data_IF_397176194556
#
_entry.id   IF_397176194556
#
_cell.length_a   1.000
_cell.length_b   1.000
_cell.length_c   1.000
_cell.angle_alpha   90.00
_cell.angle_beta   90.00
_cell.angle_gamma   90.00
#
_symmetry.space_group_name_H-M   'P 1'
#
loop_
_entity.id
_entity.type
_entity.pdbx_description
1 polymer ?
#
# COMPACT_ATOMS: atom_id res chain seq x y z
N UNK A 1 35.57 33.10 -9.18
CA UNK A 1 35.29 32.51 -8.09
C UNK A 1 33.72 32.90 -7.76
N UNK A 2 33.26 31.65 -8.05
CA UNK A 2 31.56 31.73 -7.97
C UNK A 2 31.43 30.93 -7.08
N UNK A 3 31.26 30.87 -5.63
CA UNK A 3 30.76 29.79 -4.60
C UNK A 3 29.26 28.87 -5.40
N UNK A 4 29.33 28.34 -5.45
CA UNK A 4 28.27 27.55 -5.76
C UNK A 4 27.61 26.82 -4.17
N UNK A 5 26.37 26.96 -3.76
CA UNK A 5 25.90 27.01 -2.48
C UNK A 5 25.39 25.25 -2.77
N UNK A 6 25.92 24.42 -2.09
CA UNK A 6 25.73 23.07 -1.84
C UNK A 6 24.28 23.19 -1.30
N UNK A 7 23.24 23.82 -1.64
CA UNK A 7 22.23 23.61 -0.91
C UNK A 7 22.59 21.69 0.01
N UNK A 8 22.23 22.29 1.24
CA UNK A 8 22.19 20.83 2.24
C UNK A 8 20.63 20.00 1.36
N UNK A 9 20.86 18.73 1.20
CA UNK A 9 20.19 17.88 0.31
C UNK A 9 19.64 17.37 1.37
N UNK A 10 18.03 17.42 1.55
CA UNK A 10 17.00 17.38 2.44
C UNK A 10 17.64 15.55 2.72
N UNK A 11 17.43 14.59 4.02
CA UNK A 11 18.32 13.11 3.89
C UNK A 11 16.78 12.40 3.82
N UNK A 12 15.61 13.09 3.90
CA UNK A 12 13.97 12.77 3.79
C UNK A 12 13.20 12.63 3.11
N UNK A 13 13.52 13.93 2.01
CA UNK A 13 12.70 14.00 0.87
C UNK A 13 13.67 14.20 -0.57
N UNK A 14 13.15 13.43 -1.80
CA UNK A 14 13.30 13.17 -2.82
C UNK A 14 14.10 14.28 -3.64
N UNK A 15 15.37 13.99 -3.89
CA UNK A 15 16.14 14.91 -5.10
C UNK A 15 15.41 15.61 -5.89
N UNK A 16 14.29 14.39 -6.80
CA UNK A 16 13.99 15.35 -7.79
C UNK A 16 12.47 16.10 -7.38
N UNK A 17 12.74 17.37 -7.56
CA UNK A 17 12.01 18.31 -7.42
C UNK A 17 10.28 18.21 -7.63
N UNK A 18 9.80 17.06 -8.53
CA UNK A 18 8.60 17.05 -8.78
C UNK A 18 8.06 15.69 -7.80
N UNK A 19 9.01 14.55 -7.73
CA UNK A 19 8.93 13.75 -6.77
C UNK A 19 8.86 14.27 -5.25
N UNK A 20 9.56 15.49 -4.83
CA UNK A 20 9.58 15.70 -3.29
C UNK A 20 8.12 16.84 -3.48
N UNK A 21 7.40 17.30 -4.73
CA UNK A 21 6.30 17.94 -4.33
C UNK A 21 5.03 16.70 -3.81
N UNK A 22 5.00 16.19 -5.05
CA UNK A 22 4.05 14.85 -4.58
C UNK A 22 4.12 14.27 -3.42
N UNK A 23 5.48 13.36 -2.56
CA UNK A 23 5.78 13.07 -1.64
C UNK A 23 4.96 14.15 -0.59
N UNK A 24 5.43 15.34 -0.11
CA UNK A 24 4.88 16.37 0.56
C UNK A 24 3.25 16.83 0.17
N UNK A 25 2.96 16.60 -0.78
CA UNK A 25 0.98 16.31 -1.36
C UNK A 25 0.32 15.04 -0.36
N UNK A 26 1.02 13.78 -1.05
CA UNK A 26 0.41 13.21 -0.40
C UNK A 26 0.41 13.23 1.50
N UNK A 27 1.63 13.28 1.80
CA UNK A 27 2.04 13.06 3.11
C UNK A 27 1.19 14.30 4.24
N UNK A 28 0.63 15.61 3.71
CA UNK A 28 -0.25 16.66 3.88
C UNK A 28 -1.23 16.39 4.08
N UNK A 29 -1.72 15.68 2.56
CA UNK A 29 -2.85 15.18 2.42
C UNK A 29 -3.65 13.96 3.36
N UNK A 30 -2.92 13.56 3.56
CA UNK A 30 -3.33 12.02 4.50
C UNK A 30 -4.01 12.29 6.42
N UNK A 31 -3.15 13.50 6.58
CA UNK A 31 -4.02 13.79 7.96
C UNK A 31 -5.60 14.36 7.52
N UNK A 32 -6.28 14.34 6.47
CA UNK A 32 -7.57 14.84 6.08
C UNK A 32 -8.21 13.80 5.95
N UNK A 33 -8.22 12.72 5.29
CA UNK A 33 -9.45 11.53 4.94
C UNK A 33 -8.76 10.47 6.21
N UNK A 34 -7.80 10.84 7.04
CA UNK A 34 -7.63 10.12 8.29
C UNK A 34 -8.42 10.67 9.28
N UNK A 35 -8.41 12.13 9.19
CA UNK A 35 -9.59 12.44 10.61
C UNK A 35 -10.62 12.36 10.16
N UNK A 36 -11.41 12.29 8.71
CA UNK A 36 -12.74 11.93 8.46
C UNK A 36 -12.74 10.54 8.69
N UNK A 37 -11.74 9.89 8.65
CA UNK A 37 -12.63 8.37 9.14
C UNK A 37 -12.14 7.61 10.13
N UNK A 38 -11.25 8.16 10.65
CA UNK A 38 -10.48 7.33 12.57
C UNK A 38 -10.81 7.95 12.91
N UNK A 39 -11.32 9.78 12.70
CA UNK A 39 -11.39 10.86 13.79
C UNK A 39 -12.76 11.31 13.80
N UNK A 40 -13.65 10.47 13.03
CA UNK A 40 -14.96 11.20 13.09
C UNK A 40 -15.85 10.33 12.86
N UNK A 41 -15.84 9.61 11.87
CA UNK A 41 -16.88 8.43 11.22
C UNK A 41 -16.98 7.71 11.95
N UNK A 42 -15.54 6.90 12.69
CA UNK A 42 -15.60 5.62 13.48
C UNK A 42 -15.89 5.91 15.09
N UNK A 43 -15.58 7.23 15.30
CA UNK A 43 -15.37 7.76 17.12
C UNK A 43 -17.02 7.81 17.34
N UNK A 44 -17.63 8.65 16.04
CA UNK A 44 -18.88 9.17 16.34
C UNK A 44 -20.07 7.74 15.32
N UNK A 45 -19.35 6.85 15.08
CA UNK A 45 -20.26 5.70 14.91
C UNK A 45 -21.18 6.23 13.79
N UNK A 46 -20.88 7.04 12.69
CA UNK A 46 -21.77 7.78 11.69
C UNK A 46 -22.12 6.42 10.45
N UNK A 47 -21.45 5.52 10.40
CA UNK A 47 -21.33 4.14 9.49
C UNK A 47 -22.25 3.18 10.13
N UNK A 48 -22.97 3.27 11.04
CA UNK A 48 -23.99 2.58 11.43
C UNK A 48 -25.59 3.29 10.66
N UNK A 49 -25.71 4.22 10.42
CA UNK A 49 -26.29 4.68 9.61
C UNK A 49 -26.19 5.10 7.77
N UNK A 50 -25.27 4.76 7.46
CA UNK A 50 -24.52 4.64 5.88
C UNK A 50 -25.25 3.36 5.29
N UNK A 51 -25.71 3.89 4.00
CA UNK A 51 -26.24 2.94 2.77
C UNK A 51 -25.19 2.99 2.12
N UNK A 52 -24.93 1.94 0.94
CA UNK A 52 -23.74 1.70 0.06
C UNK A 52 -23.47 3.06 -0.48
N UNK A 53 -24.49 4.42 -0.88
CA UNK A 53 -23.92 5.78 -1.24
C UNK A 53 -23.06 6.48 -0.13
N UNK A 54 -23.62 6.55 0.82
CA UNK A 54 -22.69 6.84 2.07
C UNK A 54 -21.45 6.30 1.91
N UNK A 55 -21.08 4.70 1.65
CA UNK A 55 -19.61 4.51 2.38
C UNK A 55 -19.12 4.70 1.01
N UNK A 56 -19.85 4.36 -0.03
CA UNK A 56 -18.58 5.02 -1.53
C UNK A 56 -18.40 6.73 -1.45
N UNK A 57 -19.34 7.80 -1.12
CA UNK A 57 -19.07 8.91 -1.21
C UNK A 57 -17.76 9.21 -0.07
N UNK A 58 -17.73 8.63 1.20
CA UNK A 58 -17.02 8.37 2.22
C UNK A 58 -15.33 8.23 1.54
N UNK A 59 -15.05 6.79 0.85
CA UNK A 59 -13.83 6.58 -0.15
C UNK A 59 -13.69 7.05 -1.07
N UNK A 60 -14.57 8.25 -1.83
CA UNK A 60 -14.34 8.96 -2.97
C UNK A 60 -13.79 10.37 -2.36
N UNK A 61 -14.42 10.59 -1.54
CA UNK A 61 -13.82 11.85 -0.75
C UNK A 61 -12.62 12.18 -0.37
N UNK A 62 -11.75 10.83 0.33
CA UNK A 62 -10.53 10.16 0.47
C UNK A 62 -9.52 10.12 -0.39
N UNK A 63 -9.87 9.63 -1.74
CA UNK A 63 -9.08 9.34 -2.39
C UNK A 63 -9.25 10.09 -4.04
N UNK A 64 -10.19 10.95 -4.22
CA UNK A 64 -10.41 11.61 -5.54
C UNK A 64 -9.62 12.93 -5.26
N UNK A 65 -9.80 13.31 -4.22
CA UNK A 65 -8.94 15.06 -3.72
C UNK A 65 -7.39 14.42 -4.09
N UNK A 66 -6.47 13.53 -4.26
CA UNK A 66 -5.38 13.01 -4.31
C UNK A 66 -4.67 13.19 -6.27
N UNK A 67 -6.39 13.55 -6.66
CA UNK A 67 -5.87 13.51 -8.42
C UNK A 67 -6.51 15.07 -8.53
N UNK A 68 -7.47 15.47 -7.29
CA UNK A 68 -7.96 16.73 -8.03
C UNK A 68 -6.97 17.96 -7.73
N UNK A 69 -6.92 17.62 -6.42
CA UNK A 69 -5.69 18.80 -6.01
C UNK A 69 -4.79 19.44 -6.74
N UNK A 70 -3.62 18.37 -6.48
CA UNK A 70 -2.55 18.19 -7.85
C UNK A 70 -3.25 19.05 -9.26
N UNK A 71 -4.16 18.98 -9.97
CA UNK A 71 -4.82 19.33 -10.86
C UNK A 71 -4.37 20.97 -11.08
N UNK A 72 -5.18 21.28 -9.59
CA UNK A 72 -5.76 22.93 -9.55
C UNK A 72 -4.32 23.63 -8.92
N UNK A 73 -3.19 22.69 -7.62
CA UNK A 73 -2.71 23.70 -6.89
C UNK A 73 -1.31 22.62 -7.67
N UNK A 74 -0.97 23.32 -8.85
CA UNK A 74 0.49 22.87 -9.76
C UNK A 74 1.70 22.86 -8.49
N UNK A 75 2.65 22.09 -8.00
CA UNK A 75 3.79 22.52 -7.72
C UNK A 75 4.87 23.35 -8.48
N UNK A 76 5.59 24.41 -7.92
CA UNK A 76 6.24 25.28 -8.93
C UNK A 76 7.46 24.06 -9.66
N UNK A 77 8.15 23.29 -9.47
CA UNK A 77 8.24 22.20 -10.17
C UNK A 77 7.92 21.55 -11.58
N UNK A 78 6.73 21.19 -11.18
CA UNK A 78 5.79 21.32 -11.93
C UNK A 78 5.11 21.60 -13.58
N UNK A 79 5.34 22.79 -13.27
CA UNK A 79 4.43 23.96 -13.56
C UNK A 79 4.80 23.75 -15.43
N UNK A 80 6.15 23.77 -15.81
CA UNK A 80 6.78 23.21 -17.29
C UNK A 80 6.79 21.61 -17.47
N UNK A 81 6.17 20.71 -16.75
CA UNK A 81 5.65 19.96 -17.37
C UNK A 81 4.03 19.16 -17.81
N UNK A 82 4.59 18.57 -18.91
CA UNK A 82 3.50 17.48 -18.95
C UNK A 82 2.70 16.59 -18.06
N UNK A 83 1.50 16.43 -18.03
CA UNK A 83 0.87 15.23 -17.08
C UNK A 83 1.54 14.35 -17.04
N UNK A 84 1.82 13.74 -17.70
CA UNK A 84 2.39 12.10 -17.96
C UNK A 84 4.28 12.08 -17.35
N UNK A 85 4.61 13.56 -17.22
CA UNK A 85 6.06 13.53 -16.59
C UNK A 85 5.76 13.91 -14.98
N UNK A 86 4.67 14.44 -14.23
CA UNK A 86 4.63 14.66 -13.35
C UNK A 86 4.64 13.57 -12.17
N UNK A 87 5.05 13.60 -11.26
CA UNK A 87 5.48 12.10 -10.13
C UNK A 87 4.21 11.64 -9.62
N UNK A 88 3.26 12.69 -9.18
CA UNK A 88 2.19 12.89 -8.38
C UNK A 88 1.30 11.75 -9.29
N UNK A 89 0.82 11.90 -11.05
CA UNK A 89 0.30 11.07 -12.04
C UNK A 89 0.74 9.63 -11.55
N UNK A 90 2.08 9.64 -11.89
CA UNK A 90 2.94 8.23 -12.34
C UNK A 90 2.13 7.69 -10.82
N UNK A 91 2.67 7.84 -9.67
CA UNK A 91 2.49 7.81 -8.34
C UNK A 91 0.80 7.20 -8.11
N UNK A 92 0.09 7.74 -8.29
CA UNK A 92 -1.20 7.45 -8.11
C UNK A 92 -1.70 6.32 -9.62
N UNK A 93 -0.72 6.19 -10.65
CA UNK A 93 -1.23 5.15 -11.95
C UNK A 93 -0.49 4.09 -11.34
N UNK A 94 0.58 3.89 -10.51
CA UNK A 94 1.19 2.64 -9.93
C UNK A 94 0.16 2.25 -8.97
N UNK A 95 -0.37 3.03 -7.85
CA UNK A 95 -1.11 2.56 -6.81
C UNK A 95 -2.65 2.15 -7.29
N UNK A 96 -3.24 2.76 -8.55
CA UNK A 96 -4.23 2.26 -9.42
C UNK A 96 -3.96 1.41 -9.62
N UNK A 97 -3.03 0.58 -10.29
CA UNK A 97 -2.92 -0.95 -10.72
C UNK A 97 -2.39 -2.12 -9.78
N UNK A 98 -1.54 -1.68 -8.93
CA UNK A 98 -1.03 -2.70 -7.42
C UNK A 98 -2.76 -2.58 -6.74
N UNK A 99 -3.48 -1.21 -5.98
CA UNK A 99 -4.72 -1.48 -5.47
C UNK A 99 -5.87 -2.15 -5.47
N UNK A 100 -5.55 -2.02 -7.45
CA UNK A 100 -7.06 -2.82 -8.04
C UNK A 100 -6.61 -4.29 -8.02
N UNK A 101 -5.13 -4.87 -8.46
CA UNK A 101 -5.02 -6.50 -8.16
C UNK A 101 -5.05 -6.72 -7.06
N UNK A 102 -4.59 -6.04 -6.14
CA UNK A 102 -5.24 -6.44 -4.83
C UNK A 102 -6.16 -6.68 -4.53
N UNK A 103 -7.40 -5.69 -4.84
CA UNK A 103 -8.62 -5.73 -4.12
C UNK A 103 -9.13 -6.48 -5.19
N UNK A 104 -8.90 -7.01 -6.34
CA UNK A 104 -9.91 -7.70 -7.41
C UNK A 104 -9.70 -9.33 -7.49
N UNK A 105 -7.79 -9.77 -7.81
CA UNK A 105 -7.40 -10.54 -7.78
C UNK A 105 -7.24 -11.46 -6.32
N UNK A 106 -6.62 -11.08 -5.59
CA UNK A 106 -6.13 -11.51 -4.24
C UNK A 106 -7.17 -11.67 -3.22
N UNK A 107 -8.80 -11.44 -3.71
CA UNK A 107 -9.73 -11.73 -2.99
C UNK A 107 -9.54 -13.13 -2.12
N UNK A 108 -9.33 -14.40 -3.42
CA UNK A 108 -9.09 -15.71 -2.29
C UNK A 108 -7.85 -15.93 -1.54
N UNK A 109 -7.32 -14.70 -1.25
CA UNK A 109 -5.69 -15.35 0.06
C UNK A 109 -6.90 -14.06 1.00
N UNK A 110 -7.32 -13.12 0.95
CA UNK A 110 -7.83 -12.41 1.50
C UNK A 110 -9.26 -13.14 2.46
N UNK A 111 -10.26 -13.55 2.12
CA UNK A 111 -11.32 -14.23 2.58
C UNK A 111 -11.08 -15.65 2.65
N UNK A 112 -10.22 -16.67 2.23
CA UNK A 112 -10.27 -17.76 2.70
C UNK A 112 -8.72 -18.58 3.25
N UNK A 113 -7.45 -17.59 3.03
CA UNK A 113 -6.36 -17.80 3.54
C UNK A 113 -6.37 -17.00 5.33
N UNK A 114 -7.12 -15.98 5.00
CA UNK A 114 -6.60 -15.32 6.25
C UNK A 114 -7.95 -15.04 6.66
N UNK A 115 -9.38 -15.65 6.44
CA UNK A 115 -10.54 -15.84 7.09
C UNK A 115 -11.53 -13.88 7.13
N UNK A 116 -10.97 -13.67 6.28
CA UNK A 116 -11.75 -12.59 6.47
C UNK A 116 -13.03 -11.69 6.04
N UNK A 117 -13.94 -11.08 6.43
CA UNK A 117 -14.93 -10.72 5.86
C UNK A 117 -15.42 -8.95 5.95
N UNK A 118 -16.17 -8.89 4.29
CA UNK A 118 -16.93 -7.27 4.71
C UNK A 118 -18.45 -7.22 4.73
N UNK A 119 -18.92 -7.08 5.68
CA UNK A 119 -20.44 -6.95 6.10
C UNK A 119 -21.45 -6.01 5.55
N UNK A 120 -20.42 -5.15 5.60
CA UNK A 120 -21.16 -3.48 5.71
C UNK A 120 -22.19 -3.13 3.92
N UNK A 121 -23.07 -2.51 3.73
CA UNK A 121 -23.87 -2.23 2.57
C UNK A 121 -22.57 -1.65 1.94
N UNK A 122 -22.77 -2.37 1.10
CA UNK A 122 -21.85 -1.74 -0.34
C UNK A 122 -22.45 -2.08 -1.55
N UNK A 123 -21.84 -1.18 -2.93
CA UNK A 123 -21.88 -2.28 -4.10
C UNK A 123 -20.52 -3.20 -4.23
N UNK A 124 -20.59 -4.18 -4.54
CA UNK A 124 -19.17 -5.35 -4.46
C UNK A 124 -18.94 -5.01 -6.45
N UNK A 125 -17.59 -5.59 -6.06
CA UNK A 125 -17.44 -6.33 -7.33
C UNK A 125 -15.81 -7.38 -6.75
N UNK A 126 -16.21 -8.44 -7.29
CA UNK A 126 -15.60 -9.63 -6.68
C UNK A 126 -15.50 -10.08 -5.21
N UNK A 127 -16.99 -9.73 -4.68
CA UNK A 127 -16.94 -9.36 -3.15
C UNK A 127 -16.54 -8.78 -2.32
N UNK A 128 -15.68 -8.03 -3.21
CA UNK A 128 -15.43 -6.60 -1.79
C UNK A 128 -15.88 -5.31 -2.55
N UNK A 129 -16.06 -4.68 -1.65
CA UNK A 129 -16.56 -3.14 -1.48
C UNK A 129 -16.10 -2.67 -2.16
N UNK A 130 -16.63 -1.54 -2.98
CA UNK A 130 -16.15 -0.83 -3.68
C UNK A 130 -15.45 0.71 -3.21
N UNK A 131 -15.71 0.93 -1.98
CA UNK A 131 -15.65 1.75 -0.90
C UNK A 131 -13.65 1.36 -0.48
N UNK A 132 -13.53 0.00 -0.40
CA UNK A 132 -12.39 -0.46 0.05
C UNK A 132 -11.46 0.06 -1.16
N UNK A 133 -11.50 -0.55 -2.46
CA UNK A 133 -10.69 -0.08 -3.40
C UNK A 133 -10.38 1.49 -3.19
N UNK A 134 -11.67 2.31 -3.02
CA UNK A 134 -10.66 3.79 -3.18
C UNK A 134 -10.27 3.96 -1.48
N UNK A 135 -10.71 3.62 -0.59
CA UNK A 135 -10.22 3.55 0.67
C UNK A 135 -8.34 3.00 0.70
N UNK A 136 -8.37 2.06 -0.20
CA UNK A 136 -6.62 1.47 -0.30
C UNK A 136 -5.89 2.56 -0.55
N UNK A 137 -6.72 2.98 -2.35
CA UNK A 137 -5.42 4.05 -3.43
C UNK A 137 -5.41 4.40 -2.11
N UNK A 138 -6.10 5.33 -1.27
CA UNK A 138 -5.60 6.87 -0.27
C UNK A 138 -4.62 6.37 0.64
N UNK A 139 -4.87 5.14 1.58
CA UNK A 139 -4.08 4.34 2.37
C UNK A 139 -2.69 3.86 1.58
N UNK A 140 -2.88 3.69 0.60
CA UNK A 140 -1.46 3.06 -0.08
C UNK A 140 -0.54 3.69 -0.31
N UNK A 141 -1.31 5.23 -0.96
CA UNK A 141 -0.30 6.42 -0.79
C UNK A 141 0.41 6.90 -0.02
N UNK A 142 -0.38 6.56 1.05
CA UNK A 142 0.24 7.21 2.43
C UNK A 142 1.50 6.93 2.42
N UNK A 143 1.15 5.16 3.08
CA UNK A 143 2.16 4.13 3.41
C UNK A 143 3.42 3.70 2.01
N UNK A 144 3.36 3.96 1.14
CA UNK A 144 4.28 3.94 0.16
C UNK A 144 5.41 5.13 0.18
N UNK A 145 4.37 6.73 0.50
CA UNK A 145 5.50 7.75 0.52
C UNK A 145 6.28 7.99 2.07
N UNK A 146 5.74 7.09 3.14
CA UNK A 146 6.35 6.99 4.31
C UNK A 146 7.35 5.96 4.17
N UNK A 147 6.97 5.07 3.50
CA UNK A 147 8.09 4.02 3.21
C UNK A 147 9.10 4.75 2.33
N UNK A 148 9.11 5.62 1.27
CA UNK A 148 9.98 6.67 0.61
C UNK A 148 10.72 7.00 2.08
N UNK A 149 10.27 8.30 2.08
CA UNK A 149 10.89 8.80 3.16
C UNK A 149 11.80 7.85 4.11
N UNK A 150 11.30 6.75 4.81
CA UNK A 150 12.19 5.97 5.93
C UNK A 150 13.21 5.37 5.18
N UNK A 151 12.87 4.66 3.79
CA UNK A 151 14.18 4.43 3.46
C UNK A 151 15.21 4.90 2.76
N UNK A 152 14.84 6.47 2.04
CA UNK A 152 15.91 7.35 2.11
C UNK A 152 16.86 7.46 3.56
N UNK A 153 15.88 7.60 4.40
CA UNK A 153 16.85 8.36 5.60
C UNK A 153 17.69 6.88 5.93
N UNK A 154 17.23 5.98 6.01
CA UNK A 154 17.49 4.96 6.28
C UNK A 154 18.99 4.17 5.44
N UNK A 155 18.98 4.55 4.33
CA UNK A 155 20.19 4.63 3.27
C UNK A 155 21.03 5.13 3.40
N UNK A 156 21.12 6.81 3.86
CA UNK A 156 21.93 8.02 4.33
C UNK A 156 22.62 7.41 5.56
N UNK A 157 22.07 6.64 6.52
CA UNK A 157 22.38 6.48 7.94
C UNK A 157 23.37 5.00 7.47
N UNK A 158 23.19 4.23 7.06
CA UNK A 158 23.70 2.79 6.54
C UNK A 158 24.93 3.40 5.20
N UNK A 159 25.12 4.18 4.92
CA UNK A 159 25.94 4.70 3.74
C UNK A 159 27.15 4.28 3.80
N UNK A 160 27.65 4.44 4.76
CA UNK A 160 29.67 3.65 5.60
C UNK A 160 29.97 2.53 5.38
N UNK A 161 28.35 1.64 5.75
CA UNK A 161 28.84 0.63 6.02
C UNK A 161 29.05 -0.64 4.54
N UNK A 162 29.96 -1.79 5.45
CA UNK A 162 29.70 -2.87 4.06
C UNK A 162 28.48 -3.35 3.09
N UNK A 163 28.57 -3.44 2.20
CA UNK A 163 26.95 -3.97 1.19
C UNK A 163 26.32 -4.97 1.92
N UNK A 164 27.09 -5.45 2.58
CA UNK A 164 26.61 -7.33 3.13
C UNK A 164 25.38 -6.87 4.04
N UNK A 165 25.83 -5.58 5.30
CA UNK A 165 25.25 -5.24 6.41
C UNK A 165 24.20 -4.04 5.96
N UNK A 166 24.36 -3.34 4.70
CA UNK A 166 22.95 -2.22 4.23
C UNK A 166 21.90 -3.30 3.69
N UNK A 167 21.97 -4.58 2.75
CA UNK A 167 21.28 -5.10 2.39
C UNK A 167 21.03 -5.58 3.58
N UNK A 168 21.35 -6.31 4.35
CA UNK A 168 20.79 -6.78 6.24
C UNK A 168 19.45 -5.90 6.76
N UNK A 169 19.95 -4.49 6.79
CA UNK A 169 19.56 -3.12 7.53
C UNK A 169 18.26 -3.11 6.15
N UNK A 170 18.46 -2.92 5.23
CA UNK A 170 17.70 -2.40 4.47
C UNK A 170 16.10 -3.44 4.24
N UNK A 171 16.38 -4.99 4.49
CA UNK A 171 15.91 -6.34 4.33
C UNK A 171 14.93 -6.16 5.55
N UNK A 172 15.61 -5.64 6.72
CA UNK A 172 14.93 -5.67 7.93
C UNK A 172 14.24 -4.69 8.14
N UNK A 173 14.48 -3.47 7.83
CA UNK A 173 13.69 -2.59 7.93
C UNK A 173 12.50 -2.75 6.96
N UNK A 174 12.41 -2.87 5.55
CA UNK A 174 11.38 -3.23 4.70
C UNK A 174 10.45 -4.47 5.86
N UNK A 175 10.47 -5.36 6.18
CA UNK A 175 9.90 -6.62 6.59
C UNK A 175 9.37 -5.30 8.01
N UNK A 176 10.12 -5.00 8.42
CA UNK A 176 9.49 -4.67 10.14
C UNK A 176 8.70 -3.34 9.26
N UNK A 177 9.46 -2.31 8.58
CA UNK A 177 8.07 -1.49 8.29
C UNK A 177 6.43 -2.07 8.10
N UNK A 178 6.61 -3.32 6.81
CA UNK A 178 5.56 -3.71 6.54
C UNK A 178 4.88 -4.28 7.24
N UNK A 179 5.43 -5.04 8.31
CA UNK A 179 4.23 -5.98 9.49
C UNK A 179 3.81 -4.96 10.36
N UNK A 180 4.79 -3.12 10.70
CA UNK A 180 4.15 -2.35 11.41
C UNK A 180 2.71 -2.05 10.81
N UNK A 181 3.11 -1.69 9.18
CA UNK A 181 1.40 -1.24 8.68
C UNK A 181 0.66 -2.07 8.63
N UNK A 182 0.39 -3.17 8.52
CA UNK A 182 -0.77 -4.15 8.51
C UNK A 182 -0.85 -4.34 9.77
N UNK A 183 0.03 -4.41 10.39
CA UNK A 183 -0.52 -4.66 11.81
C UNK A 183 -1.48 -3.39 12.45
N UNK A 184 -0.67 -1.92 12.15
CA UNK A 184 -1.76 -0.75 12.31
C UNK A 184 -2.79 -0.97 11.61
N UNK A 185 -2.93 -1.12 10.41
CA UNK A 185 -4.48 -1.06 9.78
C UNK A 185 -5.57 -2.04 10.50
N UNK A 186 -4.73 -3.44 10.71
CA UNK A 186 -5.64 -3.95 11.70
C UNK A 186 -6.46 -4.22 12.76
N UNK A 187 -5.13 -3.14 13.93
CA UNK A 187 -5.77 -2.55 15.21
C UNK A 187 -7.00 -1.23 14.56
N UNK A 188 -6.36 -0.67 13.93
CA UNK A 188 -6.98 0.97 13.46
C UNK A 188 -8.52 0.11 13.08
N UNK A 189 -8.57 -0.91 12.92
CA UNK A 189 -9.90 -1.49 11.80
C UNK A 189 -10.64 -2.16 12.73
N UNK A 190 -9.57 -2.64 14.33
CA UNK A 190 -10.76 -3.39 14.54
C UNK A 190 -11.77 -3.62 15.94
N UNK A 191 -12.29 -2.47 15.66
CA UNK A 191 -13.52 -1.55 16.42
C UNK A 191 -14.50 -1.27 15.27
N UNK A 192 -14.33 -1.66 14.05
CA UNK A 192 -15.22 -1.63 12.72
C UNK A 192 -16.03 -2.66 12.70
N UNK A 193 -17.42 -3.26 13.47
CA UNK A 193 -18.08 -4.08 13.11
C UNK A 193 -18.23 -4.90 12.10
N UNK A 194 -17.69 -4.67 10.74
CA UNK A 194 -18.38 -4.59 9.65
C UNK A 194 -16.97 -5.35 8.85
N UNK A 195 -16.14 -5.25 9.53
CA UNK A 195 -14.90 -5.74 9.32
C UNK A 195 -14.41 -7.19 10.01
N UNK A 196 -14.83 -8.55 9.82
CA UNK A 196 -14.30 -9.28 10.49
C UNK A 196 -13.21 -10.60 10.05
N UNK A 197 -12.83 -10.88 11.01
CA UNK A 197 -11.92 -12.14 11.07
C UNK A 197 -12.78 -13.44 11.51
N UNK A 198 -12.47 -14.30 11.47
CA UNK A 198 -12.67 -16.08 11.74
C UNK A 198 -12.15 -16.11 13.24
N UNK A 199 -10.47 -15.84 13.03
CA UNK A 199 -9.79 -15.79 14.22
C UNK A 199 -9.09 -14.32 14.32
N UNK A 200 -9.16 -13.80 15.13
CA UNK A 200 -8.28 -12.16 15.27
C UNK A 200 -7.51 -12.66 15.85
N UNK A 201 -7.11 -13.98 17.26
CA UNK A 201 -6.22 -13.93 16.99
C UNK A 201 -4.73 -14.45 16.33
N UNK A 202 -5.20 -15.12 15.49
CA UNK A 202 -3.98 -15.78 14.04
C UNK A 202 -4.20 -14.60 13.39
N UNK A 203 -5.01 -13.50 13.45
CA UNK A 203 -4.92 -12.47 12.67
C UNK A 203 -3.77 -11.67 12.71
N UNK A 204 -3.89 -11.10 14.26
CA UNK A 204 -3.29 -10.32 14.66
C UNK A 204 -1.11 -11.04 14.55
N UNK A 205 -0.96 -12.27 14.84
CA UNK A 205 0.06 -12.80 15.21
C UNK A 205 0.46 -13.41 13.73
N UNK A 206 0.00 -14.01 12.71
CA UNK A 206 0.64 -14.54 11.48
C UNK A 206 -0.16 -13.65 10.19
N UNK A 207 -1.50 -13.52 10.33
CA UNK A 207 -2.08 -12.82 9.10
C UNK A 207 -1.70 -11.23 8.98
N UNK A 208 -0.90 -10.33 9.90
CA UNK A 208 -0.16 -9.35 9.75
C UNK A 208 1.10 -9.33 9.11
N UNK A 209 1.55 -10.76 9.39
CA UNK A 209 2.76 -10.98 8.80
C UNK A 209 2.64 -11.71 6.91
N UNK A 210 1.63 -12.02 6.61
CA UNK A 210 0.84 -12.58 5.34
C UNK A 210 0.09 -11.24 4.60
N UNK A 211 -0.13 -10.50 5.22
CA UNK A 211 -0.61 -9.13 4.64
C UNK A 211 0.35 -8.23 4.70
N UNK A 212 1.52 -8.45 5.39
CA UNK A 212 2.70 -7.22 5.00
C UNK A 212 3.48 -7.66 3.55
N UNK A 213 3.02 -9.50 3.11
CA UNK A 213 3.80 -9.50 1.72
C UNK A 213 3.62 -8.32 0.77
N UNK A 214 2.30 -7.58 1.18
CA UNK A 214 1.95 -6.57 -0.18
C UNK A 214 2.98 -5.49 0.13
N UNK A 215 3.71 -5.39 1.20
CA UNK A 215 4.65 -4.14 0.75
C UNK A 215 5.86 -4.47 1.01
N UNK A 216 6.04 -5.95 1.72
CA UNK A 216 7.71 -6.09 1.57
C UNK A 216 7.95 -5.75 0.03
N UNK A 217 7.24 -6.54 -1.12
CA UNK A 217 7.47 -6.35 -2.48
C UNK A 217 7.07 -4.76 -2.67
N UNK A 218 6.17 -4.30 -2.09
CA UNK A 218 5.52 -3.16 -3.12
C UNK A 218 6.52 -2.08 -2.96
N UNK A 219 6.56 -1.35 -1.03
CA UNK A 219 7.70 -1.10 -0.74
C UNK A 219 9.01 -0.72 -1.95
N UNK A 220 10.02 -1.49 -1.50
CA UNK A 220 11.17 -1.30 -2.64
C UNK A 220 10.79 -0.88 -4.28
N UNK A 221 9.68 -1.79 -4.79
CA UNK A 221 9.30 -1.50 -6.15
C UNK A 221 8.84 0.04 -6.07
N UNK A 222 8.18 0.64 -5.39
CA UNK A 222 8.08 2.12 -5.16
C UNK A 222 8.46 3.14 -5.52
N UNK A 223 9.70 2.40 -4.15
CA UNK A 223 10.64 3.80 -3.93
C UNK A 223 11.61 3.98 -5.18
N UNK A 224 11.62 3.03 -6.40
CA UNK A 224 12.59 3.22 -7.32
C UNK A 224 12.24 4.17 -8.59
N UNK A 225 10.96 4.62 -8.35
CA UNK A 225 9.83 5.06 -9.44
C UNK A 225 10.63 7.04 -9.42
N UNK A 226 11.37 7.06 -9.65
CA UNK A 226 11.82 8.60 -10.33
C UNK A 226 12.55 9.11 -9.18
N UNK A 227 13.31 8.16 -8.37
CA UNK A 227 14.05 8.42 -7.33
C UNK A 227 15.61 9.07 -7.88
N UNK A 228 15.60 8.84 -8.74
CA UNK A 228 17.16 8.77 -9.54
C UNK A 228 16.84 9.85 -10.85
N UNK A 229 17.66 10.97 -10.68
CA UNK A 229 17.42 11.85 -11.40
C UNK A 229 17.96 11.45 -12.92
N UNK A 230 18.48 10.65 -13.05
CA UNK A 230 19.03 10.40 -14.45
C UNK A 230 18.57 9.78 -15.03
N UNK A 231 17.42 8.91 -14.46
CA UNK A 231 16.50 7.81 -14.83
C UNK A 231 14.99 8.61 -15.11
N UNK A 232 14.59 8.59 -16.16
CA UNK A 232 13.20 9.06 -16.79
C UNK A 232 12.49 7.39 -16.51
N UNK A 233 11.16 7.98 -16.17
CA UNK A 233 9.57 6.93 -16.10
C UNK A 233 8.80 7.66 -16.73
N UNK A 234 8.76 6.71 -17.67
CA UNK A 234 7.20 6.73 -18.48
C UNK A 234 5.88 6.49 -17.81
N UNK A 235 5.08 6.75 -18.17
CA UNK A 235 3.83 5.75 -17.78
C UNK A 235 3.56 4.40 -18.12
N UNK A 236 4.43 3.73 -19.43
CA UNK A 236 4.07 2.02 -19.57
C UNK A 236 5.13 1.61 -18.57
N UNK A 237 6.42 2.16 -18.27
CA UNK A 237 7.24 1.67 -17.39
C UNK A 237 6.56 1.63 -15.91
N UNK A 238 5.87 2.43 -15.33
CA UNK A 238 5.18 2.80 -14.36
C UNK A 238 3.85 1.77 -14.41
N UNK A 239 2.97 1.68 -15.43
CA UNK A 239 2.49 0.59 -15.04
C UNK A 239 3.23 -1.23 -15.40
N UNK A 240 3.69 -1.18 -15.99
CA UNK A 240 4.68 -2.63 -15.88
C UNK A 240 5.11 -3.08 -15.03
N UNK A 241 5.99 -1.94 -14.16
CA UNK A 241 6.35 -2.29 -12.93
C UNK A 241 6.15 -2.20 -11.76
N UNK A 242 4.19 -1.74 -11.87
CA UNK A 242 3.16 -2.19 -11.22
C UNK A 242 2.54 -3.58 -10.72
N UNK A 243 2.18 -3.75 -12.16
CA UNK A 243 2.07 -5.07 -12.58
C UNK A 243 3.36 -6.31 -11.79
N UNK A 244 4.16 -6.08 -12.16
CA UNK A 244 5.15 -6.95 -12.08
C UNK A 244 5.67 -7.19 -10.37
N UNK A 245 5.01 -5.72 -9.29
CA UNK A 245 5.30 -6.19 -8.08
C UNK A 245 3.94 -6.48 -7.49
N UNK A 246 3.02 -6.29 -8.25
CA UNK A 246 2.03 -7.24 -8.13
C UNK A 246 1.94 -8.88 -8.16
N UNK A 247 2.14 -9.31 -9.77
CA UNK A 247 2.95 -10.83 -9.63
C UNK A 247 3.38 -11.31 -8.90
N UNK A 248 4.84 -10.22 -8.47
CA UNK A 248 5.57 -11.14 -7.51
C UNK A 248 5.01 -11.56 -6.08
N UNK A 249 4.20 -10.43 -5.46
CA UNK A 249 3.41 -10.71 -4.82
C UNK A 249 2.13 -11.65 -4.33
N UNK A 250 1.39 -11.61 -5.77
CA UNK A 250 1.09 -13.20 -6.00
C UNK A 250 1.62 -14.45 -5.69
N UNK A 251 2.57 -14.72 -6.82
CA UNK A 251 3.89 -15.74 -6.20
C UNK A 251 3.74 -15.87 -5.12
N UNK A 252 4.17 -15.38 -3.96
CA UNK A 252 4.65 -15.14 -2.55
C UNK A 252 3.35 -15.72 -2.06
N UNK A 253 2.15 -14.88 -2.03
CA UNK A 253 1.07 -15.54 -1.15
C UNK A 253 0.68 -17.07 -1.53
N UNK A 254 0.94 -17.03 -2.79
CA UNK A 254 0.53 -18.70 -3.35
C UNK A 254 1.47 -19.57 -2.70
N UNK A 255 2.72 -19.22 -2.79
CA UNK A 255 3.44 -20.01 -1.94
C UNK A 255 2.89 -20.02 -0.46
N UNK A 256 3.20 -19.25 0.04
CA UNK A 256 2.48 -19.30 1.27
C UNK A 256 0.94 -20.27 1.38
N UNK A 257 0.12 -20.30 0.42
CA UNK A 257 -0.96 -20.60 0.58
C UNK A 257 -1.04 -22.18 0.55
N UNK A 258 0.34 -22.76 -0.38
CA UNK A 258 0.45 -23.92 -0.97
C UNK A 258 1.29 -24.64 0.05
N UNK A 259 2.23 -24.27 0.58
CA UNK A 259 2.92 -24.90 1.98
C UNK A 259 2.74 -24.28 3.19
N UNK A 260 2.00 -23.83 3.67
CA UNK A 260 1.64 -23.24 5.31
C UNK A 260 0.48 -23.40 5.28
N UNK A 261 -0.32 -23.06 4.05
CA UNK A 261 -2.28 -22.94 4.44
C UNK A 261 -2.92 -21.96 4.81
N UNK A 262 -4.22 -21.77 4.94
CA UNK A 262 -5.03 -20.50 5.64
C UNK A 262 -4.49 -20.69 7.02
N UNK A 263 -4.34 -19.46 7.88
CA UNK A 263 -4.37 -19.28 9.08
C UNK A 263 -5.60 -19.59 10.10
N UNK A 264 -6.67 -19.88 9.03
CA UNK A 264 -8.00 -20.25 9.72
C UNK A 264 -8.29 -21.74 9.85
N UNK A 265 -9.42 -22.36 10.61
CA UNK A 265 -9.74 -23.61 10.16
C UNK A 265 -10.26 -23.91 9.03
N UNK A 266 -10.20 -24.80 8.32
CA UNK A 266 -10.96 -25.18 7.22
C UNK A 266 -12.63 -25.77 7.57
N UNK A 267 -13.60 -25.46 6.55
CA UNK A 267 -14.65 -26.25 6.74
C UNK A 267 -14.64 -27.79 6.83
N UNK A 268 -15.69 -27.89 8.04
CA UNK A 268 -15.61 -29.42 8.41
C UNK A 268 -15.81 -29.86 6.93
N UNK A 269 -14.79 -31.01 6.36
CA UNK A 269 -14.98 -31.74 5.21
C UNK A 269 -14.29 -31.39 4.38
N UNK A 270 -13.56 -30.18 4.10
CA UNK A 270 -12.16 -29.68 3.36
C UNK A 270 -11.44 -30.14 4.01
N UNK A 271 -10.55 -31.42 4.42
CA UNK A 271 -9.30 -31.46 4.36
C UNK A 271 -8.35 -31.39 3.18
N UNK A 272 -7.51 -30.30 3.54
CA UNK A 272 -6.59 -29.72 2.48
C UNK A 272 -6.02 -31.20 2.06
N UNK A 273 -5.99 -31.50 0.56
CA UNK A 273 -5.30 -32.51 0.09
C UNK A 273 -3.47 -31.66 0.42
N UNK A 274 -2.69 -32.63 0.91
CA UNK A 274 -1.84 -32.41 1.66
C UNK A 274 -1.01 -31.33 1.16
N UNK A 275 -0.36 -30.16 2.27
CA UNK A 275 0.05 -29.60 1.81
C UNK A 275 1.62 -29.59 1.14
N UNK A 276 1.59 -28.95 0.26
CA UNK A 276 2.59 -29.46 -1.23
C UNK A 276 2.06 -28.71 -2.27
N UNK A 277 3.08 -29.38 -3.07
CA UNK A 277 2.76 -28.93 -4.63
C UNK A 277 2.45 -30.57 -4.95
N UNK A 278 1.10 -29.83 -6.04
CA UNK A 278 -0.36 -31.68 -6.22
C UNK A 278 0.73 -32.48 -7.38
N UNK A 279 1.86 -32.54 -7.47
CA UNK A 279 2.57 -33.48 -8.71
C UNK A 279 3.85 -33.72 -7.46
N UNK A 280 4.26 -33.54 -6.29
CA UNK A 280 5.13 -34.27 -5.26
C UNK A 280 3.98 -34.93 -4.39
N UNK A 281 3.02 -35.15 -4.31
CA UNK A 281 2.44 -36.50 -3.38
C UNK A 281 1.34 -37.20 -4.56
N UNK A 282 3.13 -38.56 -4.27
CA UNK A 282 3.38 -40.07 -5.61
C UNK A 282 3.26 -40.98 -4.48
#
# INVERSE_FOLDING_TARGET
MSGSGCGSRSLWLAANPSKRWGELFFLFYTPFWLTLSLGIVVPYKLYETFTELEYLLLALVSAVPAFLIPMFFVGKADTSLSWKDRYWVKANLWIIIFSYVGNYFWTHYFFKVLGAAYTFPSWKMNNVPHTTFFMTHACFLFYHVASNITLRRLRHSIADLPDSLRWCFEAAWILALSYFIAYLETVAIANFPYYTFVDRSAMYRVGCLFYGIYFIVSFPMFFRMEEKSSEKWDLSRVAVDALGAAMLVTIILDLWRLFLGPIVPLPEGQTCHQSGLPWLTS
#
